data_IF_809573315279
#
_entry.id   IF_809573315279
#
_cell.length_a   1.000
_cell.length_b   1.000
_cell.length_c   1.000
_cell.angle_alpha   90.00
_cell.angle_beta   90.00
_cell.angle_gamma   90.00
#
_symmetry.space_group_name_H-M   'P 1'
#
loop_
_entity.id
_entity.type
_entity.pdbx_description
1 polymer ?
#
# COMPACT_ATOMS: atom_id res chain seq x y z
N UNK A 1 -1.45 12.13 -5.11
CA UNK A 1 -0.88 10.92 -4.61
C UNK A 1 -0.49 10.82 -3.21
N UNK A 2 0.00 11.73 -2.51
CA UNK A 2 0.57 11.62 -0.68
C UNK A 2 -1.17 11.94 -0.53
N UNK A 3 -2.06 12.29 -0.58
CA UNK A 3 -3.17 12.47 -0.28
C UNK A 3 -3.93 11.09 0.28
N UNK A 4 -3.62 10.19 -0.93
CA UNK A 4 -4.41 9.19 -1.40
C UNK A 4 -3.42 8.21 -0.76
N UNK A 5 -2.01 8.18 -0.46
CA UNK A 5 -1.15 7.35 0.64
C UNK A 5 -2.08 7.37 1.38
N UNK A 6 -2.27 8.56 2.45
CA UNK A 6 -2.49 9.09 4.05
C UNK A 6 -4.09 8.51 4.18
N UNK A 7 -4.89 8.67 3.16
CA UNK A 7 -6.05 8.13 3.55
C UNK A 7 -6.09 6.82 3.20
N UNK A 8 -5.26 5.92 2.29
CA UNK A 8 -5.28 4.31 2.59
C UNK A 8 -4.82 4.04 3.60
N UNK A 9 -3.57 4.86 4.23
CA UNK A 9 -3.46 4.27 5.35
C UNK A 9 -4.22 4.37 6.60
N UNK A 10 -4.88 5.50 6.55
CA UNK A 10 -6.51 5.59 7.55
C UNK A 10 -6.99 4.57 7.38
N UNK A 11 -7.40 4.21 6.45
CA UNK A 11 -8.60 2.75 6.06
C UNK A 11 -7.97 1.80 6.47
N UNK A 12 -6.52 1.70 5.93
CA UNK A 12 -5.99 0.00 6.99
C UNK A 12 -5.81 -0.12 7.97
N UNK A 13 -5.68 1.27 9.00
CA UNK A 13 -5.67 1.45 10.48
C UNK A 13 -7.10 1.27 10.69
N UNK A 14 -8.24 1.90 10.22
CA UNK A 14 -9.56 1.37 10.70
C UNK A 14 -9.90 0.05 10.82
N UNK A 15 -9.02 -0.83 9.72
CA UNK A 15 -10.23 -2.01 9.49
C UNK A 15 -8.91 -2.88 10.71
N UNK A 16 -7.98 -2.32 10.98
CA UNK A 16 -7.37 -3.13 12.06
C UNK A 16 -6.06 -3.57 11.61
N UNK A 17 -5.77 -3.48 10.19
CA UNK A 17 -4.45 -3.86 9.66
C UNK A 17 -2.87 -3.69 9.42
N UNK A 18 -3.22 -2.66 10.36
CA UNK A 18 -1.96 -1.18 10.68
C UNK A 18 -2.31 -0.95 11.99
N UNK A 19 -1.61 -1.81 12.91
CA UNK A 19 -1.51 -1.66 14.58
C UNK A 19 -0.53 -1.08 15.08
N UNK A 20 0.95 -0.57 14.54
CA UNK A 20 1.97 -0.52 15.00
C UNK A 20 2.21 1.36 14.61
N UNK A 21 2.58 2.20 15.18
CA UNK A 21 3.03 3.34 14.54
C UNK A 21 4.45 3.26 13.75
N UNK A 22 4.81 1.99 13.54
CA UNK A 22 5.91 2.05 13.28
C UNK A 22 5.67 1.80 11.85
N UNK A 23 4.89 1.03 11.26
CA UNK A 23 4.35 0.40 10.32
C UNK A 23 3.45 1.65 9.52
N UNK A 24 2.65 1.86 10.08
CA UNK A 24 2.55 3.40 9.82
C UNK A 24 2.88 4.33 9.14
N UNK A 25 3.57 4.65 9.96
CA UNK A 25 4.89 5.76 9.50
C UNK A 25 5.99 5.24 8.43
N UNK A 26 6.03 3.75 8.24
CA UNK A 26 6.66 3.45 7.01
C UNK A 26 5.89 3.34 5.84
N UNK A 27 4.38 3.28 5.91
CA UNK A 27 3.80 3.09 4.72
C UNK A 27 2.98 4.28 4.47
N UNK A 28 3.31 5.74 5.02
CA UNK A 28 3.05 7.13 5.02
C UNK A 28 3.97 7.73 4.41
N UNK A 29 5.81 6.98 4.16
CA UNK A 29 6.82 7.34 4.04
C UNK A 29 7.02 6.69 2.53
N UNK A 30 6.83 5.37 2.42
CA UNK A 30 7.28 4.94 1.14
C UNK A 30 6.04 4.93 -0.22
N UNK A 31 6.44 5.98 -1.07
CA UNK A 31 5.87 6.19 -2.44
C UNK A 31 5.08 4.88 -3.39
N UNK A 32 4.36 4.24 -3.17
CA UNK A 32 4.07 3.07 -3.90
C UNK A 32 3.76 3.40 -4.99
N UNK A 33 3.39 4.45 -5.39
CA UNK A 33 3.34 4.88 -6.60
C UNK A 33 4.75 5.02 -7.89
N UNK A 34 5.59 4.79 -6.95
CA UNK A 34 7.18 4.33 -7.83
C UNK A 34 7.40 2.77 -7.92
N UNK A 35 6.55 1.75 -7.47
CA UNK A 35 6.53 0.48 -7.76
C UNK A 35 5.75 -0.25 -8.26
N UNK A 36 5.13 0.56 -9.11
CA UNK A 36 4.00 0.13 -10.36
C UNK A 36 4.21 0.61 -11.87
N UNK A 37 3.85 0.00 -12.58
CA UNK A 37 3.59 0.28 -14.02
C UNK A 37 2.56 1.83 -14.56
N UNK A 38 3.06 2.54 -15.16
CA UNK A 38 2.86 3.90 -15.54
C UNK A 38 0.99 4.02 -15.48
N UNK A 39 0.45 3.14 -16.06
CA UNK A 39 -0.77 2.82 -16.24
C UNK A 39 -1.75 2.42 -15.06
N UNK A 40 -0.76 1.71 -14.00
CA UNK A 40 -1.32 1.89 -12.64
C UNK A 40 -1.40 2.58 -11.61
N UNK A 41 -0.72 3.93 -11.88
CA UNK A 41 -0.22 4.97 -10.97
C UNK A 41 -1.61 5.35 -10.38
N UNK A 42 -2.26 5.31 -10.43
CA UNK A 42 -3.93 6.18 -10.10
C UNK A 42 -4.46 4.93 -9.68
N UNK A 43 -4.03 3.97 -9.45
CA UNK A 43 -4.16 2.93 -8.90
C UNK A 43 -3.66 2.06 -7.39
N UNK A 44 -2.49 2.88 -7.56
CA UNK A 44 -1.74 2.32 -6.70
C UNK A 44 -2.07 2.14 -5.16
N UNK A 45 -2.88 2.86 -4.97
CA UNK A 45 -3.37 3.33 -3.03
C UNK A 45 -4.47 2.14 -3.31
N UNK A 46 -5.19 1.92 -4.31
CA UNK A 46 -6.18 0.99 -3.64
C UNK A 46 -5.69 -0.49 -3.41
N UNK A 47 -6.45 -0.73 -2.31
CA UNK A 47 -5.83 -2.21 -1.90
C UNK A 47 -6.83 -3.64 -2.49
N UNK A 48 -6.01 -3.32 -3.47
CA UNK A 48 -5.61 -4.45 -4.56
C UNK A 48 -4.00 -4.81 -4.59
N UNK A 49 -4.35 -6.44 -5.51
CA UNK A 49 -2.96 -6.02 -6.34
C UNK A 49 -3.04 -5.45 -7.38
N UNK A 50 -1.76 -5.16 -7.69
CA UNK A 50 -1.55 -5.01 -9.45
C UNK A 50 -0.17 -5.38 -9.94
N UNK A 51 -0.54 -5.72 -11.37
CA UNK A 51 0.49 -6.29 -12.29
C UNK A 51 1.21 -5.51 -12.35
N UNK A 52 3.13 -6.19 -12.18
CA UNK A 52 4.05 -5.35 -12.30
C UNK A 52 4.96 -5.97 -13.90
N UNK A 53 4.23 -6.95 -14.36
CA UNK A 53 5.03 -7.68 -15.43
C UNK A 53 5.44 -8.75 -15.10
N UNK A 54 5.88 -9.70 -16.15
CA UNK A 54 5.99 -10.90 -15.84
C UNK A 54 5.27 -12.11 -14.92
N UNK A 55 4.44 -12.11 -15.29
CA UNK A 55 3.55 -12.41 -14.54
C UNK A 55 3.03 -12.66 -13.08
N UNK A 56 3.65 -11.37 -12.87
CA UNK A 56 3.91 -11.06 -11.23
C UNK A 56 2.75 -9.80 -11.10
N UNK A 57 3.30 -9.49 -9.94
CA UNK A 57 1.65 -8.69 -8.95
C UNK A 57 2.61 -8.11 -7.84
N UNK A 58 2.34 -7.01 -7.84
CA UNK A 58 2.53 -6.56 -6.30
C UNK A 58 1.48 -6.52 -5.17
N UNK A 59 1.68 -6.93 -4.31
CA UNK A 59 1.01 -7.50 -3.26
C UNK A 59 -0.32 -6.25 -2.54
N UNK A 60 -1.21 -6.44 -2.15
CA UNK A 60 -2.27 -5.82 -1.99
C UNK A 60 -1.49 -5.02 -0.61
N UNK A 61 -1.67 -3.66 -0.12
CA UNK A 61 -1.43 -2.78 1.25
C UNK A 61 -1.68 -3.51 2.17
N UNK A 62 -2.87 -3.92 2.45
CA UNK A 62 -3.12 -4.72 3.32
C UNK A 62 -2.62 -5.72 3.98
N UNK A 63 -2.01 -6.73 2.49
CA UNK A 63 -1.06 -8.13 3.10
C UNK A 63 0.13 -7.58 3.21
N UNK A 64 0.98 -6.66 2.56
CA UNK A 64 2.25 -6.09 2.59
C UNK A 64 2.05 -5.44 4.40
N UNK A 65 1.01 -4.51 4.74
CA UNK A 65 1.05 -4.01 6.38
C UNK A 65 0.68 -4.98 7.09
N UNK A 66 -0.07 -6.38 7.14
CA UNK A 66 -0.12 -7.72 7.93
C UNK A 66 1.52 -8.40 8.03
N UNK A 67 1.94 -8.69 6.92
CA UNK A 67 2.95 -8.56 6.65
C UNK A 67 4.41 -8.17 7.39
N UNK A 68 4.15 -6.96 7.69
CA UNK A 68 5.11 -5.84 8.77
C UNK A 68 4.65 -6.21 10.37
N UNK A 69 3.14 -6.39 10.72
CA UNK A 69 3.10 -6.41 12.18
C UNK A 69 3.26 -7.73 12.97
N UNK A 70 3.89 -8.47 12.08
CA UNK A 70 4.45 -9.46 12.74
C UNK A 70 5.80 -9.42 13.40
#
# INVERSE_FOLDING_TARGET
>A
MLEERKRMVEDLMARGYIKTEKVKKAMERVPREKFVPPEYKMSAYLDQPLPIGEGQTISAPHMVAMMCEV
#
